data_IF_757379525743
#
_entry.id   IF_757379525743
#
_cell.length_a   1.000
_cell.length_b   1.000
_cell.length_c   1.000
_cell.angle_alpha   90.00
_cell.angle_beta   90.00
_cell.angle_gamma   90.00
#
_symmetry.space_group_name_H-M   'P 1'
#
loop_
_entity.id
_entity.type
_entity.pdbx_description
1 polymer ?
#
# COMPACT_ATOMS: atom_id res chain seq x y z
N UNK A 1 -25.07 2.44 -32.53
CA UNK A 1 -25.44 0.96 -32.78
C UNK A 1 -23.81 0.31 -33.00
N UNK A 2 -23.70 -0.52 -32.18
CA UNK A 2 -22.71 -1.67 -32.54
C UNK A 2 -22.84 -2.69 -31.86
N UNK A 3 -23.22 -4.04 -32.23
CA UNK A 3 -23.40 -5.35 -32.12
C UNK A 3 -23.01 -5.81 -30.62
N UNK A 4 -23.75 -6.34 -29.97
CA UNK A 4 -24.16 -7.54 -28.82
C UNK A 4 -24.24 -8.61 -29.85
N UNK A 5 -23.77 -9.79 -29.73
CA UNK A 5 -23.80 -10.99 -29.91
C UNK A 5 -22.78 -11.63 -28.97
N UNK A 6 -23.42 -13.02 -28.42
CA UNK A 6 -23.12 -13.93 -27.55
C UNK A 6 -22.06 -14.92 -27.05
N UNK A 7 -22.23 -15.88 -26.48
CA UNK A 7 -21.20 -16.60 -25.70
C UNK A 7 -21.05 -18.11 -25.96
N UNK A 8 -19.79 -18.77 -26.19
CA UNK A 8 -19.02 -19.83 -25.19
C UNK A 8 -17.44 -19.11 -25.36
N UNK A 9 -17.06 -18.44 -24.12
CA UNK A 9 -15.71 -18.13 -23.78
C UNK A 9 -15.77 -16.69 -24.58
N UNK A 10 -16.48 -16.19 -23.27
CA UNK A 10 -16.85 -14.87 -23.39
C UNK A 10 -15.75 -14.05 -23.69
N UNK A 11 -15.69 -13.55 -24.89
CA UNK A 11 -14.58 -12.27 -25.52
C UNK A 11 -15.71 -11.41 -25.61
N UNK A 12 -15.35 -10.42 -25.16
CA UNK A 12 -15.78 -9.07 -25.18
C UNK A 12 -14.94 -8.34 -25.30
N UNK A 13 -14.99 -7.38 -25.97
CA UNK A 13 -13.55 -5.84 -26.07
C UNK A 13 -15.17 -4.72 -25.74
N UNK A 14 -14.54 -3.86 -25.03
CA UNK A 14 -15.02 -2.50 -25.23
C UNK A 14 -14.40 -1.44 -25.19
N UNK A 15 -14.08 -0.08 -25.97
CA UNK A 15 -13.36 1.03 -25.99
C UNK A 15 -14.07 1.56 -25.34
N UNK A 16 -13.46 2.45 -24.19
CA UNK A 16 -14.06 3.48 -23.67
C UNK A 16 -14.06 4.85 -23.97
N UNK A 17 -14.47 5.79 -23.76
CA UNK A 17 -14.53 7.16 -24.55
C UNK A 17 -13.06 7.83 -24.60
N UNK A 18 -12.12 7.66 -23.43
CA UNK A 18 -11.07 8.03 -23.17
C UNK A 18 -9.68 6.99 -23.78
N UNK A 19 -10.04 6.18 -24.91
CA UNK A 19 -9.22 5.43 -25.46
C UNK A 19 -8.71 3.77 -24.75
N UNK A 20 -9.20 3.77 -23.42
CA UNK A 20 -9.02 2.43 -22.79
C UNK A 20 -9.53 1.17 -23.14
N UNK A 21 -9.15 0.38 -23.28
CA UNK A 21 -10.10 -1.13 -23.31
C UNK A 21 -10.38 -2.01 -21.77
N UNK A 22 -11.69 -2.47 -22.00
CA UNK A 22 -11.85 -3.49 -21.26
C UNK A 22 -12.18 -4.50 -22.02
N UNK A 23 -11.25 -5.76 -21.98
CA UNK A 23 -11.39 -7.24 -22.85
C UNK A 23 -11.51 -8.52 -21.78
N UNK A 24 -12.62 -9.50 -21.85
CA UNK A 24 -11.92 -10.76 -21.72
C UNK A 24 -11.42 -11.77 -22.71
N UNK A 25 -10.19 -11.55 -22.67
CA UNK A 25 -9.49 -12.47 -23.86
C UNK A 25 -9.48 -13.91 -24.11
N UNK A 26 -10.49 -14.56 -23.42
CA UNK A 26 -10.49 -15.90 -23.14
C UNK A 26 -9.38 -16.80 -22.24
N UNK A 27 -8.38 -15.65 -21.67
CA UNK A 27 -7.61 -16.85 -20.93
C UNK A 27 -8.29 -16.89 -19.44
N UNK A 28 -7.38 -17.61 -18.69
CA UNK A 28 -8.11 -17.65 -17.31
C UNK A 28 -6.85 -17.59 -16.13
N UNK A 29 -7.88 -16.98 -14.93
CA UNK A 29 -7.09 -17.36 -13.71
C UNK A 29 -7.16 -18.23 -12.82
N UNK A 30 -6.60 -18.87 -12.01
CA UNK A 30 -6.86 -19.56 -11.02
C UNK A 30 -8.14 -18.06 -9.46
N UNK A 31 -9.25 -18.82 -9.50
CA UNK A 31 -10.29 -18.39 -8.54
C UNK A 31 -9.53 -18.82 -7.36
N UNK A 32 -9.31 -17.59 -6.32
CA UNK A 32 -8.39 -18.38 -4.66
C UNK A 32 -9.98 -18.90 -3.45
N UNK A 33 -10.74 -18.39 -4.21
CA UNK A 33 -12.07 -18.82 -3.02
C UNK A 33 -12.55 -20.32 -4.08
N UNK A 34 -12.69 -20.44 -5.12
CA UNK A 34 -13.22 -21.57 -5.98
C UNK A 34 -12.05 -23.06 -6.20
N UNK A 35 -11.12 -22.49 -6.09
CA UNK A 35 -10.32 -23.21 -6.94
C UNK A 35 -9.71 -23.33 -7.84
N UNK A 36 -10.89 -23.24 -8.95
CA UNK A 36 -11.19 -22.96 -9.96
C UNK A 36 -10.49 -22.15 -11.24
N UNK A 37 -10.21 -22.60 -12.65
CA UNK A 37 -10.47 -21.89 -13.35
C UNK A 37 -11.22 -20.51 -13.71
N UNK A 38 -11.62 -19.81 -13.64
CA UNK A 38 -12.34 -18.62 -14.36
C UNK A 38 -12.03 -18.00 -15.30
N UNK A 39 -12.74 -17.46 -16.30
CA UNK A 39 -12.21 -16.30 -17.23
C UNK A 39 -11.74 -14.97 -17.01
N UNK A 40 -10.45 -14.55 -17.11
CA UNK A 40 -9.43 -13.58 -17.34
C UNK A 40 -10.33 -12.16 -17.83
N UNK A 41 -10.36 -11.11 -17.11
CA UNK A 41 -10.63 -9.89 -17.47
C UNK A 41 -9.64 -9.09 -17.88
N UNK A 42 -8.98 -8.23 -18.86
CA UNK A 42 -7.79 -7.34 -19.31
C UNK A 42 -8.18 -6.14 -19.13
N UNK A 43 -7.70 -5.11 -18.46
CA UNK A 43 -7.94 -3.92 -18.79
C UNK A 43 -6.60 -3.54 -19.54
N UNK A 44 -6.78 -2.43 -20.60
CA UNK A 44 -5.45 -1.71 -21.26
C UNK A 44 -5.67 -0.23 -21.04
N UNK A 45 -4.69 0.42 -20.28
CA UNK A 45 -5.14 1.43 -20.12
C UNK A 45 -3.36 2.16 -19.83
N UNK A 46 -3.16 3.46 -20.41
CA UNK A 46 -2.29 4.52 -20.78
C UNK A 46 -1.90 4.32 -19.42
N UNK A 47 -0.48 4.92 -19.17
CA UNK A 47 0.51 4.86 -17.84
C UNK A 47 -0.06 6.18 -16.93
N UNK A 48 -0.60 7.13 -17.54
CA UNK A 48 -1.23 8.14 -16.41
C UNK A 48 -2.49 7.47 -15.86
N UNK A 49 -3.62 6.88 -16.72
CA UNK A 49 -4.73 6.17 -15.70
C UNK A 49 -4.31 5.03 -15.26
N UNK A 50 -2.68 4.41 -15.07
CA UNK A 50 -2.37 2.86 -14.31
C UNK A 50 -1.90 4.08 -13.13
N UNK A 51 -1.33 4.90 -12.85
CA UNK A 51 -0.79 5.85 -12.04
C UNK A 51 -1.79 6.68 -11.08
N UNK A 52 -3.23 6.61 -11.71
CA UNK A 52 -4.50 7.41 -11.02
C UNK A 52 -5.08 6.06 -10.24
N UNK A 53 -4.79 5.10 -10.98
CA UNK A 53 -5.83 4.30 -10.58
C UNK A 53 -5.18 3.86 -9.35
N UNK A 54 -4.09 3.63 -8.69
CA UNK A 54 -2.92 2.86 -8.16
C UNK A 54 -3.52 3.94 -6.91
N UNK A 55 -3.42 5.43 -7.32
CA UNK A 55 -3.62 5.74 -6.11
C UNK A 55 -5.12 6.07 -5.69
N UNK A 56 -6.16 5.87 -6.45
CA UNK A 56 -7.23 5.20 -6.13
C UNK A 56 -7.68 3.78 -4.88
N UNK A 57 -6.91 3.34 -5.39
CA UNK A 57 -6.48 1.89 -4.93
C UNK A 57 -6.01 1.94 -3.58
N UNK A 58 -4.95 2.62 -3.60
CA UNK A 58 -3.96 2.86 -2.12
C UNK A 58 -4.68 4.10 -1.29
N UNK A 59 -5.65 4.99 -1.58
CA UNK A 59 -6.23 5.87 -0.44
C UNK A 59 -7.84 4.69 -0.20
N UNK A 60 -8.17 3.89 -1.40
CA UNK A 60 -9.24 2.84 -1.00
C UNK A 60 -9.12 1.95 0.24
N UNK A 61 -7.66 1.02 0.23
CA UNK A 61 -7.25 0.45 0.99
C UNK A 61 -7.04 0.99 2.31
N UNK A 62 -6.45 2.22 2.75
CA UNK A 62 -6.20 3.14 3.61
C UNK A 62 -7.27 3.19 4.65
N UNK A 63 -8.39 3.82 3.78
CA UNK A 63 -9.96 4.20 4.22
C UNK A 63 -10.25 2.78 5.01
N UNK A 64 -10.41 1.84 4.03
CA UNK A 64 -11.01 0.29 4.44
C UNK A 64 -10.38 -0.41 5.28
N UNK A 65 -8.96 -0.01 5.64
CA UNK A 65 -7.93 -0.34 7.23
C UNK A 65 -8.62 0.33 8.40
N UNK A 66 -8.95 2.09 8.26
CA UNK A 66 -9.56 2.32 9.12
C UNK A 66 -10.76 1.85 9.63
N UNK A 67 -11.91 1.32 8.34
CA UNK A 67 -13.08 1.59 8.99
C UNK A 67 -13.68 0.06 8.93
N UNK A 68 -12.70 -1.09 8.33
CA UNK A 68 -13.30 -2.22 8.43
C UNK A 68 -12.35 -3.54 9.01
N UNK A 69 -12.86 -4.23 10.17
CA UNK A 69 -12.24 -5.28 10.82
C UNK A 69 -12.67 -6.41 10.00
N UNK A 70 -13.64 -6.65 8.93
CA UNK A 70 -13.98 -7.73 8.35
C UNK A 70 -14.62 -7.62 7.21
N UNK A 71 -14.16 -8.66 6.21
CA UNK A 71 -14.18 -8.57 4.76
C UNK A 71 -12.63 -8.36 3.99
N UNK A 72 -11.73 -9.39 4.27
CA UNK A 72 -10.31 -9.21 3.88
C UNK A 72 -10.60 -9.64 1.94
N UNK A 73 -10.38 -8.52 1.49
CA UNK A 73 -9.78 -8.28 -0.09
C UNK A 73 -8.63 -7.69 0.28
N UNK A 74 -8.47 -6.44 1.30
CA UNK A 74 -7.27 -5.41 0.82
C UNK A 74 -6.14 -5.59 0.81
N UNK A 75 -5.45 -6.91 1.09
CA UNK A 75 -4.00 -6.92 0.96
C UNK A 75 -4.02 -7.26 -0.46
N UNK A 76 -4.87 -7.44 -1.38
CA UNK A 76 -4.59 -8.04 -3.01
C UNK A 76 -4.73 -6.62 -3.73
N UNK A 77 -5.76 -5.37 -3.36
CA UNK A 77 -5.92 -4.09 -3.92
C UNK A 77 -4.45 -3.32 -3.59
N UNK A 78 -4.03 -2.79 -2.03
CA UNK A 78 -2.74 -3.04 -2.06
C UNK A 78 -1.69 -3.82 -2.83
N UNK A 79 -1.66 -4.85 -3.70
CA UNK A 79 -0.42 -5.19 -3.48
C UNK A 79 -0.83 -4.69 -5.20
N UNK A 80 -2.18 -4.69 -5.88
CA UNK A 80 -2.31 -4.14 -7.29
C UNK A 80 -2.22 -2.95 -6.87
N UNK A 81 -2.14 -2.12 -6.80
CA UNK A 81 -1.56 -0.44 -6.59
C UNK A 81 -0.48 -0.43 -6.09
N UNK A 82 0.19 -1.03 -5.75
CA UNK A 82 1.89 -0.64 -6.15
C UNK A 82 2.28 -1.84 -7.38
N UNK A 83 1.56 -2.81 -7.79
CA UNK A 83 2.15 -3.48 -9.14
C UNK A 83 1.72 -2.10 -10.30
N UNK A 84 0.37 -1.27 -10.31
CA UNK A 84 0.19 -0.51 -11.38
C UNK A 84 0.99 0.81 -11.67
N UNK A 85 1.08 0.92 -10.19
CA UNK A 85 2.53 2.33 -10.05
C UNK A 85 3.81 1.75 -10.62
N UNK A 86 4.17 0.36 -10.23
CA UNK A 86 5.65 -0.29 -10.69
C UNK A 86 5.28 0.08 -12.76
N UNK A 87 4.33 -0.87 -12.48
CA UNK A 87 4.21 -0.76 -14.28
C UNK A 87 3.68 1.36 -15.04
N UNK A 88 3.28 1.45 -14.56
CA UNK A 88 3.10 2.78 -14.97
C UNK A 88 4.41 3.55 -14.72
N UNK A 89 5.47 3.61 -13.87
CA UNK A 89 6.56 3.86 -13.70
C UNK A 89 7.47 3.32 -15.42
N UNK A 90 7.65 2.31 -15.39
CA UNK A 90 8.37 1.53 -16.53
C UNK A 90 7.64 2.30 -18.07
N UNK A 91 6.19 2.38 -17.85
CA UNK A 91 5.68 2.77 -18.95
C UNK A 91 5.93 4.30 -19.08
N UNK A 92 7.40 4.69 -18.06
CA UNK A 92 7.14 5.94 -18.47
C UNK A 92 6.31 7.00 -17.47
N UNK A 93 5.84 6.99 -17.03
CA UNK A 93 4.71 7.97 -16.04
C UNK A 93 5.72 8.44 -15.27
N UNK A 94 6.19 10.05 -15.02
CA UNK A 94 7.28 10.37 -14.38
C UNK A 94 6.81 10.42 -12.68
N UNK A 95 5.27 10.31 -12.71
CA UNK A 95 4.65 11.18 -11.39
C UNK A 95 4.79 9.58 -10.61
N UNK A 96 4.77 8.66 -11.39
CA UNK A 96 4.91 7.10 -10.93
C UNK A 96 6.31 6.55 -10.46
N UNK A 97 6.98 7.20 -11.25
CA UNK A 97 8.62 7.08 -10.95
C UNK A 97 8.74 7.47 -9.54
N UNK A 98 8.11 8.75 -9.28
CA UNK A 98 8.39 9.35 -7.78
C UNK A 98 8.05 8.78 -6.58
N UNK A 99 7.26 8.12 -7.07
CA UNK A 99 6.36 7.61 -6.09
C UNK A 99 7.01 5.99 -5.96
N UNK A 100 7.86 5.57 -6.81
CA UNK A 100 8.55 4.06 -6.71
C UNK A 100 9.75 4.35 -5.69
N UNK A 101 10.50 5.97 -6.04
CA UNK A 101 11.61 6.50 -5.38
C UNK A 101 11.30 6.65 -4.19
N UNK A 102 9.95 7.26 -3.33
CA UNK A 102 9.26 7.18 -2.09
C UNK A 102 8.78 5.69 -1.60
N UNK A 103 8.79 4.56 -2.43
CA UNK A 103 8.80 3.28 -1.36
C UNK A 103 10.33 2.60 -1.14
N UNK A 104 11.18 3.73 -1.17
CA UNK A 104 12.46 3.04 -0.34
C UNK A 104 11.89 3.69 0.95
N UNK A 105 11.95 2.78 1.27
CA UNK A 105 11.58 3.32 2.79
C UNK A 105 12.24 4.12 3.47
N UNK A 106 11.47 5.32 4.20
CA UNK A 106 11.96 6.54 4.89
C UNK A 106 12.83 5.92 6.12
N UNK A 107 12.50 5.19 6.61
CA UNK A 107 12.83 4.04 7.60
C UNK A 107 13.45 2.64 7.79
N UNK A 108 14.59 3.29 7.62
CA UNK A 108 15.68 1.91 7.31
C UNK A 108 15.10 0.78 8.90
N UNK A 109 15.52 -0.56 8.30
CA UNK A 109 15.46 -1.46 9.52
C UNK A 109 16.71 -1.25 10.75
N UNK A 110 17.04 -0.36 10.57
CA UNK A 110 17.85 -0.26 11.84
C UNK A 110 17.20 1.13 12.73
N UNK A 111 16.85 1.96 11.94
CA UNK A 111 16.18 3.09 12.75
C UNK A 111 15.31 2.14 13.82
N UNK A 112 13.95 1.23 12.86
CA UNK A 112 13.15 0.44 13.31
C UNK A 112 13.14 -0.10 14.30
N UNK A 113 14.69 -1.01 14.79
CA UNK A 113 15.04 -1.94 15.59
C UNK A 113 15.84 -0.76 17.12
N UNK A 114 16.36 0.45 16.57
CA UNK A 114 16.38 1.58 17.67
C UNK A 114 15.38 2.30 18.20
N UNK A 115 13.88 2.71 17.66
CA UNK A 115 12.95 2.68 18.35
C UNK A 115 12.46 1.47 18.93
N UNK A 116 12.31 0.23 18.50
CA UNK A 116 12.42 -1.16 19.41
C UNK A 116 13.01 -1.29 20.78
N UNK A 117 14.33 -0.81 20.20
CA UNK A 117 14.82 -0.69 21.80
C UNK A 117 14.75 0.55 22.44
N UNK A 118 13.86 1.74 22.30
CA UNK A 118 13.61 2.84 23.43
C UNK A 118 12.42 2.03 23.84
N UNK A 119 11.74 1.57 23.21
CA UNK A 119 10.33 0.49 24.34
C UNK A 119 10.34 -0.07 24.85
N UNK A 120 11.50 -0.72 24.46
CA UNK A 120 12.07 -2.05 25.25
C UNK A 120 12.26 -1.63 26.58
N UNK A 121 13.32 -0.16 26.83
CA UNK A 121 14.11 0.13 28.33
C UNK A 121 12.74 0.63 28.96
N UNK A 122 12.19 1.29 28.16
CA UNK A 122 11.19 2.58 28.92
C UNK A 122 9.58 2.12 29.31
N UNK A 123 9.11 1.24 27.96
CA UNK A 123 7.91 0.62 28.50
C UNK A 123 7.95 -0.68 28.81
N UNK A 124 8.03 -0.94 29.79
CA UNK A 124 8.00 -2.46 30.95
C UNK A 124 6.18 -2.94 30.45
N UNK A 125 5.67 -2.27 30.27
CA UNK A 125 4.26 -3.11 30.41
C UNK A 125 3.43 -3.19 29.13
N UNK A 126 4.47 -3.09 27.57
CA UNK A 126 4.10 -3.48 26.41
C UNK A 126 5.09 -5.00 25.96
N UNK A 127 4.14 -5.67 25.89
CA UNK A 127 5.00 -6.81 25.22
C UNK A 127 5.38 -6.92 24.40
N UNK A 128 7.06 -7.55 23.98
CA UNK A 128 8.32 -7.85 22.98
C UNK A 128 7.21 -7.57 21.26
N UNK A 129 6.26 -8.04 21.36
CA UNK A 129 5.62 -8.38 19.87
C UNK A 129 4.96 -7.16 20.20
N UNK A 130 4.24 -6.30 20.61
CA UNK A 130 3.38 -5.29 20.88
C UNK A 130 4.17 -4.11 20.69
N UNK A 131 5.94 -4.29 20.92
CA UNK A 131 7.04 -3.09 20.63
C UNK A 131 6.97 -2.78 19.05
N UNK A 132 6.83 -4.27 18.82
CA UNK A 132 7.62 -4.41 17.33
C UNK A 132 6.55 -3.48 16.37
N UNK A 133 5.82 -4.07 16.51
CA UNK A 133 3.81 -3.99 15.97
C UNK A 133 3.69 -2.62 15.86
N UNK A 134 3.91 -1.91 16.51
CA UNK A 134 3.64 -0.13 16.86
C UNK A 134 4.63 0.29 16.15
N UNK A 135 6.21 -0.23 16.46
CA UNK A 135 7.01 0.63 15.74
C UNK A 135 6.68 0.48 14.29
N UNK A 136 6.41 -0.73 13.59
CA UNK A 136 5.97 -0.99 12.05
C UNK A 136 5.15 -0.19 11.94
N UNK A 137 4.17 -0.10 12.58
CA UNK A 137 2.96 0.83 12.34
C UNK A 137 3.25 2.44 11.77
N UNK A 138 4.32 2.93 12.93
CA UNK A 138 4.46 3.86 13.08
C UNK A 138 5.54 4.17 12.24
N UNK A 139 6.44 3.36 11.81
CA UNK A 139 7.51 3.22 10.58
C UNK A 139 6.77 3.60 8.97
N UNK A 140 5.43 3.09 9.10
CA UNK A 140 4.55 2.61 7.58
C UNK A 140 4.24 3.99 7.41
N UNK A 141 3.59 4.54 8.63
CA UNK A 141 3.02 5.94 8.48
C UNK A 141 3.98 7.26 8.07
N UNK A 142 5.30 6.96 8.25
CA UNK A 142 6.06 7.75 8.07
C UNK A 142 6.79 7.60 6.41
N UNK A 143 6.34 6.47 5.90
CA UNK A 143 6.16 6.56 4.34
C UNK A 143 5.00 7.29 3.91
N UNK A 144 4.28 7.79 4.23
CA UNK A 144 3.12 8.11 3.34
C UNK A 144 2.82 9.79 3.67
N UNK A 145 2.35 10.56 2.99
CA UNK A 145 2.34 12.09 2.99
C UNK A 145 1.85 12.53 3.68
N UNK A 146 2.50 13.35 4.62
CA UNK A 146 1.81 13.95 6.32
C UNK A 146 1.53 13.24 7.38
N UNK A 147 2.16 11.76 7.00
CA UNK A 147 2.21 10.92 7.83
C UNK A 147 3.01 10.48 9.28
N UNK A 148 3.88 11.73 9.40
CA UNK A 148 4.47 11.80 10.42
C UNK A 148 3.51 12.56 11.38
N UNK A 149 2.31 12.77 11.74
CA UNK A 149 1.69 13.19 12.40
C UNK A 149 0.80 11.97 13.00
N UNK A 150 0.56 11.02 12.07
CA UNK A 150 -0.44 9.84 12.75
C UNK A 150 0.88 8.83 13.23
N UNK A 151 1.77 9.07 12.64
CA UNK A 151 3.34 7.74 13.38
C UNK A 151 3.30 8.78 14.49
N UNK A 152 4.05 10.09 15.11
CA UNK A 152 3.76 10.75 16.42
C UNK A 152 2.68 10.05 17.20
N UNK A 153 1.25 10.28 16.34
CA UNK A 153 -0.03 10.46 17.93
C UNK A 153 -0.08 8.82 18.16
N UNK A 154 0.18 7.55 16.95
CA UNK A 154 0.35 6.23 17.30
C UNK A 154 1.42 6.08 18.56
N UNK A 155 2.50 6.80 18.31
CA UNK A 155 3.93 6.47 19.69
C UNK A 155 2.97 7.02 20.87
N UNK A 156 2.59 8.23 21.01
CA UNK A 156 1.78 8.96 22.42
C UNK A 156 1.00 8.26 22.60
N UNK A 157 -0.08 7.35 22.16
CA UNK A 157 -0.77 6.78 22.43
C UNK A 157 -0.75 4.97 22.91
N UNK A 158 0.90 4.68 22.53
CA UNK A 158 0.96 3.79 23.12
C UNK A 158 2.33 3.77 24.36
N UNK A 159 2.69 4.83 24.43
CA UNK A 159 3.97 5.24 25.31
C UNK A 159 3.49 5.29 26.59
N UNK A 160 3.92 5.18 28.18
CA UNK A 160 3.02 5.66 29.07
C UNK A 160 3.60 7.50 29.23
N UNK A 161 4.29 7.88 28.62
CA UNK A 161 4.93 9.09 28.77
C UNK A 161 5.55 9.87 27.80
N UNK A 162 5.43 11.02 27.25
CA UNK A 162 5.55 12.21 26.18
C UNK A 162 7.39 11.92 26.00
N UNK A 163 7.77 11.69 26.83
CA UNK A 163 9.53 11.95 26.34
C UNK A 163 10.06 10.27 25.87
N UNK A 164 9.33 9.25 26.31
CA UNK A 164 9.22 7.99 25.57
C UNK A 164 8.97 8.25 24.41
N UNK A 165 7.79 8.34 23.89
CA UNK A 165 6.96 8.70 22.75
C UNK A 165 8.18 9.73 21.92
N UNK A 166 8.64 10.89 22.38
CA UNK A 166 9.53 11.22 21.59
C UNK A 166 10.88 10.37 21.07
N UNK A 167 11.36 10.32 22.14
CA UNK A 167 12.78 9.16 21.66
C UNK A 167 12.36 8.53 20.63
N UNK A 168 11.42 7.36 21.02
CA UNK A 168 10.82 6.76 19.88
C UNK A 168 10.80 7.35 18.57
N UNK A 169 10.15 8.27 18.27
CA UNK A 169 9.60 9.13 17.66
C UNK A 169 11.42 9.89 16.45
N UNK A 170 12.03 10.12 17.19
CA UNK A 170 13.48 10.57 17.29
C UNK A 170 14.32 9.24 16.65
N UNK A 171 14.25 8.19 17.02
CA UNK A 171 14.79 6.73 16.62
C UNK A 171 14.31 6.51 15.39
N UNK A 172 13.06 6.69 15.10
CA UNK A 172 12.59 6.50 13.70
C UNK A 172 12.90 7.64 12.80
N UNK A 173 13.29 8.76 12.89
CA UNK A 173 13.68 9.84 12.02
C UNK A 173 15.31 9.38 11.44
N UNK A 174 15.86 8.86 12.48
CA UNK A 174 17.14 8.64 12.39
C UNK A 174 17.98 10.29 13.00
N UNK A 175 19.00 9.67 13.67
CA UNK A 175 20.17 11.10 13.89
C UNK A 175 20.86 10.81 12.43
N UNK A 176 20.67 11.88 11.65
CA UNK A 176 21.70 12.98 10.76
C UNK A 176 22.63 13.51 11.67
N UNK A 177 23.44 13.01 12.09
CA UNK A 177 24.88 13.49 12.28
C UNK A 177 25.93 11.92 12.46
N UNK A 178 26.50 12.25 11.39
CA UNK A 178 28.02 11.52 10.98
C UNK A 178 27.72 10.70 10.21
N UNK A 179 27.96 10.39 9.03
CA UNK A 179 29.20 10.20 7.81
C UNK A 179 28.84 11.30 6.78
#
# INVERSE_FOLDING_TARGET
>A
MTDSIDVPGLRFRVELDDGQIVEADASTILDPESGGQVPAVVLRMTRARAHVLAHVLEDWSQVAFVFATLRSSCVTERALALTLDSGAAMAGDTGATRCAVRVSDRVTTAQRLAAVAVLKDRERGLPPLQRIAVVDAAARWMNEEAGDELAWALLDAACSDRTTTNHAYVALLGSDGDQ
#
